data_IF_894966743407
#
_entry.id   IF_894966743407
#
_cell.length_a   1.000
_cell.length_b   1.000
_cell.length_c   1.000
_cell.angle_alpha   90.00
_cell.angle_beta   90.00
_cell.angle_gamma   90.00
#
_symmetry.space_group_name_H-M   'P 1'
#
loop_
_entity.id
_entity.type
_entity.pdbx_description
1 polymer ?
#
# COMPACT_ATOMS: atom_id res chain seq x y z
N UNK A 1 -3.34 -1.62 2.75
CA UNK A 1 -2.47 -1.27 2.07
C UNK A 1 -2.01 -2.38 1.62
N UNK A 2 -1.66 -2.63 -0.23
CA UNK A 2 -0.55 -3.31 -0.72
C UNK A 2 0.79 -3.10 -0.89
N UNK A 3 1.75 -3.74 -0.42
CA UNK A 3 2.98 -2.54 -1.73
C UNK A 3 3.36 -3.65 -2.57
N UNK A 4 4.10 -2.80 -3.16
CA UNK A 4 4.55 -3.08 -4.68
C UNK A 4 5.75 -3.73 -4.68
N UNK A 5 5.74 -4.52 -5.74
CA UNK A 5 6.48 -5.54 -6.16
C UNK A 5 7.64 -5.71 -7.03
N UNK A 6 7.16 -5.55 -7.86
CA UNK A 6 7.69 -5.69 -9.36
C UNK A 6 6.29 -5.65 -10.40
N UNK A 7 6.93 -5.69 -11.27
CA UNK A 7 6.39 -6.05 -12.48
C UNK A 7 7.21 -7.38 -13.86
N UNK A 8 6.56 -8.42 -13.87
CA UNK A 8 7.73 -9.09 -14.96
C UNK A 8 7.72 -8.39 -16.29
N UNK A 9 8.87 -8.39 -17.51
CA UNK A 9 9.20 -7.50 -18.27
C UNK A 9 7.79 -7.53 -19.63
N UNK A 10 7.13 -8.93 -19.46
CA UNK A 10 5.69 -8.94 -20.49
C UNK A 10 4.61 -8.09 -19.56
N UNK A 11 4.83 -7.37 -18.56
CA UNK A 11 3.52 -6.53 -17.49
C UNK A 11 3.29 -7.90 -16.80
N UNK A 12 3.58 -8.89 -16.94
CA UNK A 12 2.59 -10.06 -15.91
C UNK A 12 3.37 -9.54 -14.22
N UNK A 13 2.17 -10.58 -13.32
CA UNK A 13 2.63 -10.31 -11.73
C UNK A 13 3.60 -11.26 -11.09
N UNK A 14 5.05 -11.00 -10.80
CA UNK A 14 5.74 -12.33 -10.02
C UNK A 14 4.87 -12.94 -9.18
N UNK A 15 5.34 -14.21 -8.80
CA UNK A 15 4.33 -14.92 -7.69
C UNK A 15 4.26 -14.48 -6.50
N UNK A 16 5.28 -13.70 -6.02
CA UNK A 16 5.41 -13.11 -4.83
C UNK A 16 4.38 -12.09 -4.66
N UNK A 17 4.50 -11.62 -5.84
CA UNK A 17 3.15 -10.40 -5.49
C UNK A 17 1.64 -10.86 -6.18
N UNK A 18 1.60 -11.80 -6.32
CA UNK A 18 0.15 -12.95 -6.69
C UNK A 18 -0.19 -12.92 -5.33
N UNK A 19 0.80 -13.56 -4.46
CA UNK A 19 0.32 -14.01 -2.88
C UNK A 19 0.13 -12.94 -2.21
N UNK A 20 0.20 -11.46 -2.22
CA UNK A 20 0.78 -10.33 -1.68
C UNK A 20 -0.97 -10.06 -2.11
N UNK A 21 -1.44 -9.91 -3.35
CA UNK A 21 -2.98 -9.75 -3.50
C UNK A 21 -4.07 -10.97 -3.06
N UNK A 22 -3.37 -12.24 -3.46
CA UNK A 22 -4.49 -12.80 -3.01
C UNK A 22 -4.41 -12.82 -0.73
N UNK A 23 -3.65 -12.09 -0.33
CA UNK A 23 -3.55 -12.47 0.78
C UNK A 23 -4.48 -10.99 1.43
N UNK A 24 -3.96 -9.75 0.84
CA UNK A 24 -4.85 -8.57 0.77
C UNK A 24 -6.59 -9.34 0.04
N UNK A 25 -7.09 -9.57 -0.92
CA UNK A 25 -8.46 -10.55 -1.21
C UNK A 25 -9.06 -10.76 -0.37
N UNK A 26 -8.01 -11.61 0.05
CA UNK A 26 -8.66 -12.73 1.90
C UNK A 26 -8.85 -11.50 2.91
N UNK A 27 -7.90 -10.71 3.40
CA UNK A 27 -8.53 -9.42 4.12
C UNK A 27 -9.64 -8.60 3.70
N UNK A 28 -9.82 -8.17 2.70
CA UNK A 28 -10.74 -7.60 2.49
C UNK A 28 -12.12 -8.28 2.09
N UNK A 29 -12.26 -9.65 1.89
CA UNK A 29 -13.03 -10.25 1.84
C UNK A 29 -13.74 -10.89 3.50
N UNK A 30 -12.48 -10.89 3.95
CA UNK A 30 -12.90 -11.26 5.60
C UNK A 30 -13.75 -10.09 6.23
N UNK A 31 -13.06 -8.65 5.85
CA UNK A 31 -14.04 -7.46 6.54
C UNK A 31 -15.10 -7.41 5.94
N UNK A 32 -15.13 -7.41 4.32
CA UNK A 32 -16.88 -7.39 4.20
C UNK A 32 -17.77 -8.13 4.72
N UNK A 33 -17.35 -9.26 4.77
CA UNK A 33 -18.10 -10.28 5.57
C UNK A 33 -18.62 -9.91 7.07
N UNK A 34 -17.75 -9.45 7.63
CA UNK A 34 -18.10 -8.59 9.24
C UNK A 34 -18.95 -7.55 8.92
N UNK A 35 -18.58 -6.80 7.86
CA UNK A 35 -19.65 -5.46 8.04
C UNK A 35 -20.69 -5.73 7.40
N UNK A 36 -21.01 -6.96 6.31
CA UNK A 36 -22.20 -7.46 6.60
C UNK A 36 -22.86 -8.31 7.59
N UNK A 37 -22.69 -9.01 7.81
CA UNK A 37 -22.76 -9.34 9.70
C UNK A 37 -23.09 -8.76 10.75
N UNK A 38 -22.37 -7.30 10.80
CA UNK A 38 -22.61 -6.28 11.88
C UNK A 38 -24.48 -5.39 11.40
N UNK A 39 -24.02 -4.75 10.27
CA UNK A 39 -25.34 -4.23 9.49
C UNK A 39 -26.37 -5.63 9.74
N UNK A 40 -26.48 -6.71 9.73
CA UNK A 40 -27.26 -7.40 9.97
C UNK A 40 -27.78 -8.16 11.31
N UNK A 41 -26.62 -7.56 12.31
CA UNK A 41 -26.96 -7.75 13.85
C UNK A 41 -27.85 -6.71 14.31
N UNK A 42 -27.60 -5.55 13.59
CA UNK A 42 -28.11 -4.32 13.91
C UNK A 42 -29.73 -4.06 13.58
N UNK A 43 -29.30 -4.28 12.37
CA UNK A 43 -31.29 -4.26 11.75
C UNK A 43 -31.91 -5.42 12.51
N UNK A 44 -31.79 -6.71 13.23
CA UNK A 44 -32.03 -7.52 14.33
C UNK A 44 -32.45 -6.75 15.35
N UNK A 45 -32.20 -6.45 16.01
CA UNK A 45 -32.02 -5.85 17.47
C UNK A 45 -32.96 -4.24 17.50
N UNK A 46 -32.69 -3.84 16.34
CA UNK A 46 -33.72 -2.74 16.23
C UNK A 46 -35.02 -2.60 15.64
N UNK A 47 -35.61 -4.25 16.01
CA UNK A 47 -37.20 -4.61 15.56
C UNK A 47 -37.89 -4.15 14.02
N UNK A 48 -36.49 -3.99 13.11
CA UNK A 48 -36.47 -3.52 11.92
C UNK A 48 -37.35 -4.70 11.23
N UNK A 49 -38.55 -4.28 11.09
CA UNK A 49 -39.28 -5.59 9.92
C UNK A 49 -39.12 -5.33 8.59
N UNK A 50 -38.85 -6.79 7.85
CA UNK A 50 -37.76 -6.34 6.76
C UNK A 50 -38.26 -5.22 5.67
N UNK A 51 -36.55 -5.24 5.76
CA UNK A 51 -36.75 -4.07 4.42
C UNK A 51 -36.94 -5.03 2.63
N UNK A 52 -38.13 -5.09 2.96
CA UNK A 52 -38.34 -5.35 1.53
C UNK A 52 -37.52 -4.79 0.45
N UNK A 53 -36.89 -5.51 -0.20
CA UNK A 53 -35.65 -5.54 -1.34
C UNK A 53 -36.63 -5.33 -2.78
N UNK A 54 -36.94 -4.35 -3.11
CA UNK A 54 -37.55 -3.86 -4.08
C UNK A 54 -36.45 -3.45 -5.28
N UNK A 55 -36.18 -4.62 -6.32
CA UNK A 55 -35.88 -3.88 -7.51
C UNK A 55 -36.18 -2.67 -8.47
N UNK A 56 -35.16 -1.66 -7.99
CA UNK A 56 -35.22 -0.53 -8.68
C UNK A 56 -34.07 0.04 -9.93
N UNK A 57 -34.32 -0.71 -10.98
CA UNK A 57 -33.75 -0.61 -12.12
C UNK A 57 -33.68 1.61 -12.63
N UNK A 58 -32.46 1.89 -12.06
CA UNK A 58 -32.00 3.13 -12.18
C UNK A 58 -30.71 3.69 -12.17
N UNK A 59 -29.55 3.53 -13.20
CA UNK A 59 -28.25 4.26 -13.11
C UNK A 59 -27.87 4.94 -11.62
N UNK A 60 -26.93 5.20 -10.99
CA UNK A 60 -26.31 5.75 -10.35
C UNK A 60 -26.58 5.61 -8.46
N UNK A 61 -26.98 4.59 -7.47
CA UNK A 61 -27.07 4.89 -6.21
C UNK A 61 -25.79 4.48 -5.68
N UNK A 62 -25.09 5.51 -5.53
CA UNK A 62 -24.20 5.82 -4.33
C UNK A 62 -24.53 5.12 -3.11
N UNK A 63 -23.60 4.44 -2.48
CA UNK A 63 -23.81 3.78 -1.20
C UNK A 63 -23.94 4.99 0.10
N UNK A 64 -25.02 4.39 0.72
CA UNK A 64 -24.96 5.62 1.82
C UNK A 64 -23.81 6.22 2.52
N UNK A 65 -23.26 7.26 2.15
CA UNK A 65 -22.02 7.95 2.88
C UNK A 65 -22.33 8.66 4.51
N UNK A 66 -21.90 8.13 5.34
CA UNK A 66 -22.08 8.99 6.54
C UNK A 66 -20.53 9.79 6.69
N UNK A 67 -21.00 11.00 7.29
CA UNK A 67 -19.69 11.88 7.12
C UNK A 67 -19.46 12.24 8.85
N UNK A 68 -18.25 12.06 9.20
CA UNK A 68 -17.88 12.60 10.29
C UNK A 68 -16.81 14.04 10.03
N UNK A 69 -16.69 15.12 11.04
CA UNK A 69 -16.00 15.68 10.87
C UNK A 69 -15.18 15.93 12.02
N UNK A 70 -13.59 15.78 11.43
CA UNK A 70 -12.42 15.43 11.92
C UNK A 70 -11.57 16.74 12.38
N UNK A 71 -11.46 17.24 13.64
CA UNK A 71 -10.41 17.93 14.27
C UNK A 71 -9.21 18.74 12.60
N UNK A 72 -9.07 19.95 12.06
CA UNK A 72 -8.24 20.29 11.25
C UNK A 72 -9.13 20.05 9.84
N UNK A 73 -10.27 20.51 9.86
CA UNK A 73 -11.04 20.38 8.66
C UNK A 73 -11.21 19.18 7.84
N UNK A 74 -10.52 18.32 8.00
CA UNK A 74 -11.63 17.00 7.20
C UNK A 74 -12.61 16.06 7.52
N UNK A 75 -12.83 15.83 6.28
CA UNK A 75 -14.20 14.37 6.65
C UNK A 75 -14.08 13.32 6.65
N UNK A 76 -14.32 12.41 7.45
CA UNK A 76 -14.25 11.02 7.65
C UNK A 76 -15.18 10.65 6.49
N UNK A 77 -15.25 10.06 5.21
CA UNK A 77 -16.53 9.16 4.98
C UNK A 77 -17.09 7.65 5.57
N UNK A 78 -18.01 7.60 5.78
CA UNK A 78 -17.90 5.88 6.69
C UNK A 78 -19.15 5.69 5.30
N UNK A 79 -18.50 5.01 4.55
CA UNK A 79 -19.24 3.89 3.51
C UNK A 79 -19.52 2.58 4.15
N UNK A 80 -20.61 2.07 4.72
CA UNK A 80 -21.42 0.80 4.90
C UNK A 80 -20.41 -0.02 3.84
N UNK A 81 -19.35 -0.83 4.13
CA UNK A 81 -18.79 -1.57 3.12
C UNK A 81 -17.28 -2.48 3.67
N UNK A 82 -16.90 -3.00 2.97
CA UNK A 82 -15.46 -3.71 3.03
C UNK A 82 -14.51 -2.10 3.24
N UNK A 83 -12.99 -2.12 3.78
CA UNK A 83 -12.77 -0.95 3.57
C UNK A 83 -11.86 -0.94 2.26
N UNK A 84 -11.22 -0.19 2.02
CA UNK A 84 -10.73 -0.10 0.66
C UNK A 84 -9.71 -0.34 0.47
N UNK A 85 -9.00 -0.88 -0.61
CA UNK A 85 -7.58 -1.68 -1.08
C UNK A 85 -6.79 -0.48 -1.71
N UNK A 86 -5.84 -0.11 -0.79
CA UNK A 86 -4.96 1.00 -1.41
C UNK A 86 -3.73 0.02 -2.31
N UNK A 87 -3.41 0.65 -3.33
CA UNK A 87 -2.64 -0.58 -4.79
C UNK A 87 -1.32 0.54 -4.62
N UNK A 88 -0.48 0.22 -3.86
CA UNK A 88 0.68 0.88 -3.98
C UNK A 88 2.39 0.31 -5.23
N UNK A 89 2.68 1.73 -5.96
CA UNK A 89 3.63 1.47 -6.48
C UNK A 89 3.38 2.04 -7.84
N UNK A 90 4.59 2.81 -8.58
CA UNK A 90 4.53 2.98 -10.27
C UNK A 90 5.63 1.91 -10.84
N UNK A 91 6.55 1.73 -9.67
CA UNK A 91 7.81 0.95 -10.29
C UNK A 91 8.60 0.95 -9.47
N UNK A 92 9.69 0.68 -10.07
CA UNK A 92 10.96 0.59 -9.68
C UNK A 92 12.30 1.08 -10.14
N UNK A 93 13.50 2.10 -9.38
CA UNK A 93 14.38 2.64 -9.74
C UNK A 93 15.50 1.81 -10.62
N UNK A 94 14.99 0.71 -10.68
CA UNK A 94 16.04 -0.23 -10.94
C UNK A 94 16.01 -1.25 -12.30
N UNK A 95 15.13 -0.85 -12.84
CA UNK A 95 14.59 -1.70 -14.19
C UNK A 95 13.69 -0.70 -14.83
N UNK A 96 13.69 -0.64 -16.52
CA UNK A 96 13.18 0.13 -17.37
C UNK A 96 11.32 -0.17 -16.71
N UNK A 97 11.11 1.14 -17.26
CA UNK A 97 9.25 0.98 -17.13
C UNK A 97 8.47 -0.35 -17.89
N UNK A 98 7.91 -1.23 -17.45
CA UNK A 98 7.07 -2.01 -18.55
C UNK A 98 5.92 -0.94 -19.07
N UNK A 99 6.33 -1.03 -20.56
CA UNK A 99 5.18 -0.47 -21.76
C UNK A 99 3.89 -1.18 -22.17
N UNK A 100 2.80 -1.06 -21.70
CA UNK A 100 1.67 -1.24 -22.42
C UNK A 100 1.24 -1.34 -24.36
N UNK A 101 0.58 -2.33 -24.43
CA UNK A 101 0.38 -1.91 -25.86
C UNK A 101 -0.86 -0.82 -26.58
N UNK A 102 -0.26 0.23 -25.81
CA UNK A 102 -1.01 1.45 -25.63
C UNK A 102 0.27 2.42 -25.91
N UNK A 103 1.19 2.44 -25.51
CA UNK A 103 2.45 3.05 -25.69
C UNK A 103 2.55 3.65 -24.07
N UNK A 104 1.57 3.34 -23.18
CA UNK A 104 1.56 3.69 -21.59
C UNK A 104 2.52 3.52 -21.11
N UNK A 105 2.93 3.49 -19.83
CA UNK A 105 3.35 3.21 -18.80
C UNK A 105 2.59 2.36 -18.01
N UNK A 106 2.78 0.73 -17.66
CA UNK A 106 1.94 -0.06 -16.99
C UNK A 106 3.12 0.42 -15.56
N UNK A 107 1.73 0.85 -14.73
CA UNK A 107 2.39 0.72 -13.12
C UNK A 107 2.01 -0.80 -12.49
N UNK A 108 2.92 -0.75 -11.50
CA UNK A 108 2.61 -1.56 -10.73
C UNK A 108 1.21 -2.12 -10.04
N UNK A 109 0.51 -0.73 -9.67
CA UNK A 109 -0.94 -0.70 -9.06
C UNK A 109 -1.83 -0.72 -9.96
N UNK A 110 -1.43 -0.36 -11.29
CA UNK A 110 -2.56 -0.76 -12.61
C UNK A 110 -2.74 -2.07 -12.63
N UNK A 111 -1.29 -2.69 -12.67
CA UNK A 111 -1.76 -4.35 -12.78
C UNK A 111 -1.89 -4.46 -11.95
N UNK A 112 -2.58 -4.35 -10.51
CA UNK A 112 -2.89 -4.94 -8.98
C UNK A 112 -4.33 -5.27 -9.20
N UNK A 113 -4.90 -3.28 -9.73
CA UNK A 113 -6.06 -3.38 -9.77
C UNK A 113 -6.83 -4.24 -10.79
N UNK A 114 -6.39 -4.53 -12.01
CA UNK A 114 -6.68 -4.97 -13.13
C UNK A 114 -7.06 -6.97 -12.32
N UNK A 115 -6.01 -7.24 -12.03
CA UNK A 115 -5.93 -8.39 -11.34
C UNK A 115 -7.00 -8.51 -10.07
N UNK A 116 -7.34 -7.48 -9.41
CA UNK A 116 -8.47 -7.51 -8.00
C UNK A 116 -9.78 -7.49 -8.95
N UNK A 117 -9.90 -6.81 -9.93
CA UNK A 117 -11.43 -6.13 -10.76
C UNK A 117 -11.35 -7.56 -11.44
N UNK A 118 -10.76 -8.43 -12.01
CA UNK A 118 -11.18 -9.56 -12.78
C UNK A 118 -11.58 -10.78 -11.81
N UNK A 119 -10.92 -10.53 -9.99
CA UNK A 119 -11.79 -11.27 -9.06
C UNK A 119 -13.04 -11.06 -8.37
N UNK A 120 -13.15 -10.01 -8.92
CA UNK A 120 -14.95 -9.09 -8.34
C UNK A 120 -14.76 -8.53 -7.13
N UNK A 121 -13.57 -7.29 -6.65
CA UNK A 121 -13.23 -6.79 -6.08
C UNK A 121 -13.89 -5.30 -6.66
N UNK A 122 -15.29 -4.70 -6.19
CA UNK A 122 -15.64 -3.23 -6.92
C UNK A 122 -14.57 -2.27 -7.14
N UNK A 123 -15.03 -1.94 -8.65
CA UNK A 123 -13.33 -0.57 -8.73
C UNK A 123 -13.94 0.31 -7.74
N UNK A 124 -14.98 1.11 -6.83
CA UNK A 124 -15.12 1.47 -6.13
C UNK A 124 -14.22 1.57 -4.36
N UNK A 125 -13.43 0.03 -4.46
CA UNK A 125 -13.14 -0.16 -3.28
C UNK A 125 -11.34 -0.67 -4.23
N UNK A 126 -10.91 0.32 -5.18
CA UNK A 126 -9.46 -0.05 -5.53
C UNK A 126 -9.27 1.49 -5.47
N UNK A 127 -7.99 1.94 -4.96
CA UNK A 127 -7.53 3.25 -4.40
C UNK A 127 -5.95 2.63 -5.45
N UNK A 128 -5.75 3.84 -6.21
CA UNK A 128 -4.20 3.61 -6.95
C UNK A 128 -3.27 4.47 -6.34
N UNK A 129 -1.79 3.71 -6.56
CA UNK A 129 -0.81 5.10 -5.81
C UNK A 129 0.18 4.93 -6.85
N UNK A 130 0.53 5.56 -7.64
CA UNK A 130 1.34 5.65 -8.70
C UNK A 130 2.76 6.80 -9.05
N UNK A 131 3.21 7.03 -7.83
CA UNK A 131 3.76 7.69 -7.53
C UNK A 131 5.20 6.94 -7.09
N UNK A 132 5.09 5.94 -6.05
CA UNK A 132 6.19 5.45 -5.59
C UNK A 132 6.70 4.43 -6.19
N UNK A 133 8.21 4.64 -6.15
CA UNK A 133 9.43 3.71 -6.55
C UNK A 133 9.88 3.10 -5.66
N UNK A 134 9.83 3.06 -4.63
CA UNK A 134 10.60 1.94 -3.34
C UNK A 134 9.54 2.10 -2.15
N UNK A 135 9.62 1.52 -1.14
CA UNK A 135 9.25 1.44 0.29
C UNK A 135 9.26 2.02 1.05
N UNK A 136 10.24 3.86 0.96
CA UNK A 136 9.87 4.99 1.45
C UNK A 136 9.02 5.35 0.80
N UNK A 137 9.09 5.79 -0.43
CA UNK A 137 7.79 6.34 -0.98
C UNK A 137 6.32 5.87 -0.71
N UNK A 138 6.12 4.18 -0.65
CA UNK A 138 5.23 3.90 -0.37
C UNK A 138 4.66 4.08 0.96
N UNK A 139 5.31 4.47 1.58
CA UNK A 139 5.23 4.71 3.34
C UNK A 139 4.73 6.33 3.00
N UNK A 140 5.35 7.42 2.45
CA UNK A 140 4.70 8.50 2.21
C UNK A 140 3.93 9.07 1.22
N UNK A 141 3.75 8.55 0.46
CA UNK A 141 2.64 8.84 -0.58
C UNK A 141 1.59 7.90 0.08
N UNK A 142 1.37 7.30 0.21
CA UNK A 142 0.15 6.19 0.85
C UNK A 142 -0.31 7.04 2.22
N UNK A 143 0.42 7.72 2.57
CA UNK A 143 0.01 8.57 3.75
C UNK A 143 -0.62 9.86 3.32
N UNK A 144 -0.04 10.62 2.54
CA UNK A 144 -0.05 11.73 1.90
C UNK A 144 -1.54 11.78 1.07
N UNK A 145 -1.34 11.01 0.12
CA UNK A 145 -2.75 10.80 -0.82
C UNK A 145 -3.89 10.41 -0.43
N UNK A 146 -3.99 9.02 0.65
CA UNK A 146 -4.85 8.54 1.00
C UNK A 146 -5.11 7.99 2.58
N UNK A 147 -4.33 8.00 3.74
CA UNK A 147 -4.56 7.95 4.85
C UNK A 147 -5.19 9.31 5.66
N UNK A 148 -4.23 10.47 5.25
CA UNK A 148 -4.54 11.60 6.08
C UNK A 148 -6.01 11.98 5.56
N UNK A 149 -5.95 12.34 3.93
CA UNK A 149 -7.32 12.96 3.29
C UNK A 149 -8.64 12.20 3.67
N UNK A 150 -7.91 11.27 3.97
CA UNK A 150 -9.49 9.91 3.91
C UNK A 150 -9.86 10.04 5.72
N UNK A 151 -8.84 10.19 6.63
CA UNK A 151 -9.18 10.54 8.08
C UNK A 151 -8.81 8.92 8.44
N UNK A 152 -8.15 8.22 7.71
CA UNK A 152 -8.03 6.80 8.09
C UNK A 152 -7.15 6.55 9.38
N UNK A 153 -7.59 5.91 10.65
CA UNK A 153 -6.99 5.58 11.18
C UNK A 153 -6.38 4.05 12.08
N UNK A 154 -7.17 3.12 11.20
CA UNK A 154 -6.28 1.56 11.17
C UNK A 154 -5.86 1.31 9.68
N UNK A 155 -4.94 0.85 9.53
CA UNK A 155 -4.44 0.51 8.26
C UNK A 155 -3.86 -0.94 8.52
N UNK A 156 -4.14 -1.82 7.76
CA UNK A 156 -3.73 -2.58 7.50
C UNK A 156 -2.95 -2.93 6.38
N UNK A 157 -1.34 -3.31 6.82
CA UNK A 157 -0.04 -3.31 5.55
C UNK A 157 0.23 -4.85 4.93
N UNK A 158 -0.04 -4.99 3.83
CA UNK A 158 0.56 -6.13 3.45
C UNK A 158 1.39 -6.39 2.22
N UNK A 159 2.32 -7.55 2.91
CA UNK A 159 3.30 -7.12 1.77
C UNK A 159 4.25 -8.71 2.04
N UNK A 160 5.62 -9.15 1.46
CA UNK A 160 5.69 -10.59 1.93
C UNK A 160 6.46 -10.27 3.09
N UNK A 161 6.74 -11.76 3.49
CA UNK A 161 7.63 -11.83 4.92
C UNK A 161 9.16 -11.33 4.99
N UNK A 162 9.81 -11.62 3.70
CA UNK A 162 10.71 -11.02 3.83
C UNK A 162 10.98 -9.71 3.82
N UNK A 163 10.02 -9.18 3.34
CA UNK A 163 9.82 -7.56 3.14
C UNK A 163 9.31 -6.55 4.01
N UNK A 164 8.38 -7.54 5.11
CA UNK A 164 7.92 -7.19 6.23
C UNK A 164 8.56 -6.13 7.57
N UNK A 165 10.20 -6.16 7.39
CA UNK A 165 10.89 -5.93 8.44
C UNK A 165 11.07 -4.53 8.28
N UNK A 166 11.50 -4.18 7.17
CA UNK A 166 11.88 -3.30 6.40
C UNK A 166 10.57 -2.06 6.20
N UNK A 167 9.30 -2.72 5.72
CA UNK A 167 8.17 -2.08 5.75
C UNK A 167 7.85 -1.47 6.93
N UNK A 168 7.93 -2.60 7.92
CA UNK A 168 7.32 -2.19 9.23
C UNK A 168 8.33 -0.62 9.83
N UNK A 169 9.27 -1.25 9.77
CA UNK A 169 10.24 0.19 9.94
C UNK A 169 10.33 1.57 9.58
N UNK A 170 9.93 1.15 8.05
CA UNK A 170 9.98 2.54 7.16
C UNK A 170 8.45 3.57 7.79
N UNK A 171 7.15 2.72 7.26
CA UNK A 171 5.61 2.85 7.88
C UNK A 171 5.50 3.54 9.11
N UNK A 172 6.10 2.27 10.30
CA UNK A 172 6.18 3.22 11.46
C UNK A 172 6.79 4.82 11.38
N UNK A 173 7.80 5.33 10.80
CA UNK A 173 8.50 5.92 11.66
C UNK A 173 7.72 7.02 10.23
N UNK A 174 7.51 7.02 9.52
CA UNK A 174 6.51 7.98 8.34
C UNK A 174 5.39 8.15 9.41
N UNK A 175 4.88 7.03 9.26
CA UNK A 175 3.57 7.65 9.97
C UNK A 175 3.23 8.00 11.55
N UNK A 176 4.31 8.02 11.92
CA UNK A 176 5.01 7.94 13.35
C UNK A 176 4.48 9.72 13.60
N UNK A 177 5.94 10.19 12.48
CA UNK A 177 6.21 11.62 12.02
C UNK A 177 4.50 12.58 11.98
N UNK A 178 3.88 11.75 10.99
CA UNK A 178 2.32 12.76 10.72
C UNK A 178 1.60 12.19 11.85
N UNK A 179 1.74 11.39 12.91
CA UNK A 179 0.60 11.67 13.98
C UNK A 179 1.14 12.54 15.05
N UNK A 180 2.53 12.57 15.59
CA UNK A 180 2.94 13.61 16.04
C UNK A 180 2.32 14.84 15.18
N UNK A 181 3.19 15.21 14.34
CA UNK A 181 2.71 16.47 13.88
C UNK A 181 1.39 16.79 13.39
N UNK A 182 0.86 15.96 13.03
CA UNK A 182 -1.19 16.39 12.95
C UNK A 182 -2.07 16.33 13.90
N UNK A 183 -1.99 15.52 15.15
CA UNK A 183 -2.54 14.73 16.23
C UNK A 183 -1.66 14.54 17.74
N UNK A 184 -0.26 15.25 17.65
CA UNK A 184 0.28 15.56 18.72
C UNK A 184 0.48 13.88 19.35
N UNK A 185 0.01 13.35 18.62
CA UNK A 185 0.17 11.71 19.45
C UNK A 185 1.04 10.60 18.34
N UNK A 186 2.22 10.51 18.47
CA UNK A 186 3.11 9.27 17.19
C UNK A 186 2.36 7.88 17.18
N UNK A 187 1.23 7.76 18.35
CA UNK A 187 0.63 6.68 17.62
C UNK A 187 -0.75 6.67 17.21
N UNK A 188 -1.12 7.52 16.87
CA UNK A 188 -2.35 7.86 16.44
C UNK A 188 -2.93 7.42 15.40
N UNK A 189 -2.10 6.63 14.29
CA UNK A 189 -2.65 5.52 13.52
C UNK A 189 -1.92 4.13 14.05
N UNK A 190 -2.70 3.25 13.64
CA UNK A 190 -2.64 1.84 14.02
C UNK A 190 -2.22 1.40 12.67
N UNK A 191 -1.20 0.59 12.70
CA UNK A 191 -0.57 0.23 11.69
C UNK A 191 -0.65 -1.53 12.43
N UNK A 192 -1.63 -2.18 11.29
CA UNK A 192 -1.47 -3.38 11.14
C UNK A 192 -1.13 -4.25 10.33
N UNK A 193 0.27 -5.05 10.37
CA UNK A 193 1.17 -5.73 9.75
C UNK A 193 0.72 -7.12 9.06
N UNK A 194 0.65 -7.78 7.87
CA UNK A 194 0.02 -8.82 7.67
C UNK A 194 0.91 -9.14 6.15
N UNK A 195 1.98 -10.29 7.10
CA UNK A 195 3.03 -11.05 5.67
C UNK A 195 2.87 -11.97 5.29
N UNK A 196 2.69 -12.19 4.28
CA UNK A 196 2.18 -13.14 3.29
C UNK A 196 3.84 -14.60 3.39
N UNK A 197 2.85 -15.80 3.28
CA UNK A 197 4.67 -16.74 3.08
C UNK A 197 4.87 -15.99 2.24
N UNK A 198 6.36 -17.01 2.14
CA UNK A 198 7.42 -16.93 1.25
C UNK A 198 7.86 -18.52 1.19
N UNK A 199 6.87 -19.27 0.89
CA UNK A 199 7.12 -20.81 1.47
C UNK A 199 7.54 -21.09 -0.08
N UNK A 200 8.61 -21.93 0.03
CA UNK A 200 8.45 -22.07 -1.90
C UNK A 200 8.65 -21.14 -3.01
N UNK A 201 8.75 -19.99 -2.84
CA UNK A 201 9.08 -18.56 -3.65
C UNK A 201 10.64 -18.82 -3.98
N UNK A 202 11.56 -19.28 -3.34
CA UNK A 202 12.56 -18.71 -3.70
C UNK A 202 13.67 -19.84 -2.98
N UNK A 203 14.93 -20.87 -3.25
CA UNK A 203 15.85 -21.33 -3.09
C UNK A 203 16.18 -20.74 -1.28
N UNK A 204 17.11 -21.48 -0.26
CA UNK A 204 17.38 -21.04 0.82
C UNK A 204 18.40 -20.09 0.88
N UNK A 205 19.81 -19.93 0.04
CA UNK A 205 20.77 -18.73 -0.65
C UNK A 205 19.86 -17.74 -0.69
N UNK A 206 19.09 -17.33 -1.67
CA UNK A 206 18.27 -15.87 -1.93
C UNK A 206 17.76 -15.41 -0.61
N UNK A 207 17.10 -16.45 -0.05
CA UNK A 207 16.33 -15.74 1.06
C UNK A 207 17.18 -15.50 1.97
N UNK A 208 18.38 -16.01 2.10
CA UNK A 208 19.25 -15.30 3.20
C UNK A 208 20.36 -14.15 2.58
N UNK A 209 20.48 -14.02 1.40
CA UNK A 209 20.58 -13.02 0.50
C UNK A 209 19.83 -12.14 0.89
N UNK A 210 18.50 -12.29 0.61
CA UNK A 210 17.34 -11.33 1.03
C UNK A 210 17.50 -10.47 2.33
N UNK A 211 16.90 -11.36 3.00
CA UNK A 211 17.07 -11.02 4.61
C UNK A 211 18.52 -9.97 4.69
N UNK A 212 19.57 -10.32 4.46
CA UNK A 212 20.11 -9.22 4.93
C UNK A 212 20.84 -8.09 3.59
N UNK A 213 19.79 -7.89 2.56
CA UNK A 213 19.74 -6.90 1.41
C UNK A 213 19.14 -6.20 2.85
N UNK A 214 17.68 -6.45 3.18
CA UNK A 214 16.88 -5.77 3.75
C UNK A 214 16.76 -5.66 5.29
N UNK A 215 17.85 -6.33 5.90
CA UNK A 215 18.29 -6.07 7.03
C UNK A 215 19.76 -4.33 6.87
N UNK A 216 20.39 -4.79 6.27
CA UNK A 216 21.20 -3.37 5.87
C UNK A 216 20.60 -2.37 4.96
N UNK A 217 19.64 -2.22 5.02
CA UNK A 217 18.25 -1.08 4.59
C UNK A 217 17.56 -0.80 5.54
N UNK A 218 17.42 -1.31 6.58
CA UNK A 218 16.75 -0.94 7.92
C UNK A 218 17.95 -0.29 8.52
N UNK A 219 18.94 -0.75 8.51
CA UNK A 219 19.91 0.37 9.12
C UNK A 219 20.11 1.59 8.73
N UNK A 220 20.25 1.17 7.44
CA UNK A 220 20.65 2.64 6.71
C UNK A 220 19.54 3.30 6.95
N UNK A 221 17.71 3.30 6.69
CA UNK A 221 16.78 3.92 7.28
C UNK A 221 16.86 4.29 8.51
N UNK A 222 17.20 3.91 8.98
CA UNK A 222 17.32 4.39 10.88
C UNK A 222 18.26 5.08 10.78
N UNK A 223 19.63 5.18 10.05
CA UNK A 223 20.62 5.96 10.16
C UNK A 223 20.17 7.27 10.00
N UNK A 224 18.89 7.26 8.48
CA UNK A 224 18.45 8.49 7.86
C UNK A 224 17.81 9.30 8.88
N UNK A 225 16.92 8.27 9.64
CA UNK A 225 15.98 9.04 9.70
C UNK A 225 16.02 9.43 11.52
N UNK A 226 16.56 8.82 12.24
CA UNK A 226 17.49 8.96 13.47
C UNK A 226 17.19 10.56 14.33
N UNK A 227 17.01 11.83 13.25
CA UNK A 227 17.17 13.32 14.02
C UNK A 227 16.03 13.73 12.92
N UNK A 228 15.24 13.15 12.31
CA UNK A 228 13.84 13.84 11.57
C UNK A 228 12.78 13.98 12.83
N UNK A 229 12.28 15.09 12.83
CA UNK A 229 11.56 15.65 13.99
C UNK A 229 10.13 16.19 13.43
N UNK A 230 9.43 15.85 11.57
CA UNK A 230 8.49 15.96 11.26
C UNK A 230 8.72 15.64 10.56
N UNK A 231 7.02 15.87 9.31
CA UNK A 231 7.09 15.64 7.55
C UNK A 231 7.98 16.52 6.82
N UNK A 232 8.30 17.91 7.27
CA UNK A 232 9.12 18.61 7.01
C UNK A 232 10.74 18.08 6.95
N UNK A 233 10.99 17.59 7.74
CA UNK A 233 12.53 16.82 7.58
C UNK A 233 12.59 15.96 6.35
N UNK A 234 11.52 15.07 7.04
CA UNK A 234 11.52 14.09 5.84
C UNK A 234 11.34 14.22 4.69
N UNK A 235 10.47 15.47 4.23
CA UNK A 235 10.58 16.07 2.64
C UNK A 235 11.58 16.28 2.24
N UNK A 236 12.40 16.93 3.48
CA UNK A 236 13.63 17.74 2.97
C UNK A 236 14.81 17.08 2.40
N UNK A 237 15.03 15.54 3.08
CA UNK A 237 15.49 14.31 3.08
C UNK A 237 15.22 13.69 1.91
N UNK A 238 14.03 13.28 1.72
CA UNK A 238 13.16 12.75 0.63
C UNK A 238 13.71 13.35 -1.05
N UNK A 239 13.83 14.87 -1.01
CA UNK A 239 13.93 15.29 -2.13
C UNK A 239 15.44 16.27 -2.22
N UNK A 240 16.35 16.27 -1.43
CA UNK A 240 17.58 16.35 -1.48
C UNK A 240 18.47 15.53 -1.70
N UNK A 241 18.37 14.25 -1.00
CA UNK A 241 19.10 12.92 -1.18
C UNK A 241 18.68 12.04 -1.30
N UNK A 242 17.47 11.41 -1.41
CA UNK A 242 16.65 9.98 -1.79
C UNK A 242 16.56 9.64 -2.85
N UNK A 243 17.64 8.43 -3.61
CA UNK A 243 17.67 8.08 -4.39
C UNK A 243 16.25 8.31 -5.71
N UNK A 244 15.23 7.97 -5.39
CA UNK A 244 13.93 7.89 -6.42
C UNK A 244 13.56 9.49 -6.62
N UNK A 245 14.06 10.39 -5.83
CA UNK A 245 12.94 11.64 -5.63
C UNK A 245 14.11 12.89 -5.35
N UNK A 246 15.23 12.59 -5.68
CA UNK A 246 16.06 13.88 -5.54
C UNK A 246 16.90 14.41 -7.20
N UNK A 247 16.48 15.23 -7.38
CA UNK A 247 16.55 15.59 -8.83
C UNK A 247 18.11 15.51 -8.80
N UNK A 248 19.29 16.16 -7.96
CA UNK A 248 20.50 15.71 -7.67
C UNK A 248 21.02 14.33 -8.46
N UNK A 249 20.19 13.40 -7.85
CA UNK A 249 19.81 12.17 -8.35
C UNK A 249 19.51 11.59 -9.44
N UNK A 250 18.69 12.56 -10.18
CA UNK A 250 17.95 11.11 -11.48
C UNK A 250 18.69 10.73 -12.39
N UNK A 251 20.37 10.62 -12.19
CA UNK A 251 21.22 10.35 -13.39
C UNK A 251 21.85 8.91 -12.75
N UNK A 252 20.87 8.10 -11.94
CA UNK A 252 21.63 6.98 -11.36
C UNK A 252 20.41 6.34 -11.52
N UNK A 253 18.89 6.96 -11.70
CA UNK A 253 17.79 5.84 -12.62
C UNK A 253 18.46 5.02 -13.22
N UNK A 254 17.83 3.29 -12.89
CA UNK A 254 18.52 2.14 -14.08
C UNK A 254 19.82 2.00 -14.22
N UNK A 255 20.30 3.01 -13.64
CA UNK A 255 21.82 2.69 -13.69
C UNK A 255 22.57 0.96 -12.82
N UNK A 256 21.59 1.33 -11.71
CA UNK A 256 22.15 -0.41 -10.70
C UNK A 256 21.77 -1.26 -10.95
N UNK A 257 22.09 -2.01 -12.30
CA UNK A 257 21.63 -3.15 -12.72
C UNK A 257 23.16 -3.94 -13.00
N UNK A 258 24.62 -3.22 -13.00
CA UNK A 258 25.72 -3.57 -13.05
C UNK A 258 26.44 -4.41 -12.09
N UNK A 259 25.73 -3.86 -10.65
CA UNK A 259 26.34 -3.76 -9.45
C UNK A 259 25.62 -5.03 -8.99
N UNK A 260 23.93 -5.55 -9.20
CA UNK A 260 23.44 -5.93 -8.61
C UNK A 260 23.82 -7.32 -8.24
N UNK A 261 24.03 -8.09 -7.30
CA UNK A 261 23.84 -9.58 -7.21
C UNK A 261 22.94 -10.47 -8.14
N UNK A 262 23.58 -11.04 -9.14
CA UNK A 262 22.75 -11.72 -10.25
C UNK A 262 21.31 -12.59 -9.30
N UNK A 263 21.90 -13.14 -8.21
CA UNK A 263 20.96 -13.86 -7.13
C UNK A 263 19.78 -13.21 -6.65
N UNK A 264 20.10 -11.56 -6.23
CA UNK A 264 19.31 -10.69 -6.19
C UNK A 264 18.46 -10.12 -7.14
N UNK A 265 18.87 -10.07 -8.22
CA UNK A 265 17.99 -9.67 -9.45
C UNK A 265 17.47 -10.12 -9.68
N UNK A 266 17.33 -11.70 -9.85
CA UNK A 266 16.10 -12.41 -10.32
C UNK A 266 14.59 -12.12 -9.29
N UNK A 267 14.86 -11.53 -8.18
CA UNK A 267 13.95 -11.15 -7.38
C UNK A 267 13.41 -9.52 -7.27
N UNK A 268 13.59 -8.57 -8.19
CA UNK A 268 13.20 -7.73 -8.42
C UNK A 268 12.14 -7.97 -9.52
#
# INVERSE_FOLDING_TARGET
>A
MLLGGGLLPDGGLPEWVVRRLEGCLHLYQQQAQRSLAAVAATAISNGAAALSLTDGNGSGAGLPTASTQLPGGFTQLTTPGAPPIVLLGAGTPHKPPVIDAGGYVLHESTAYADWLLQRGVPAGDLLKEAQSYDTVGNAYFSLLQHAVPAGWRRIAVVTSEFHMPRTAATFDVVYALAGTQLHGDPSWFHLDYRPVSDEGLFPADVLEARAAKEAAAVAAWQRNTAGMAGLADLHRWLYATHLCYSVARQHEFGRHQEDLDPKLAATY
#
